data_IF_282919841333
#
_entry.id   IF_282919841333
#
_cell.length_a   1.000
_cell.length_b   1.000
_cell.length_c   1.000
_cell.angle_alpha   90.00
_cell.angle_beta   90.00
_cell.angle_gamma   90.00
#
_symmetry.space_group_name_H-M   'P 1'
#
loop_
_entity.id
_entity.type
_entity.pdbx_description
1 polymer ?
#
# COMPACT_ATOMS: atom_id res chain seq x y z
N UNK A 1 -21.37 1.29 -7.82
CA UNK A 1 -19.86 1.58 -7.00
C UNK A 1 -18.99 0.78 -6.98
N UNK A 2 -17.52 1.07 -6.89
CA UNK A 2 -16.53 0.24 -7.11
C UNK A 2 -16.09 -0.21 -6.41
N UNK A 3 -15.90 -1.53 -6.02
CA UNK A 3 -16.11 -2.62 -4.52
C UNK A 3 -14.94 -3.40 -4.75
N UNK A 4 -13.99 -4.02 -4.05
CA UNK A 4 -13.05 -4.59 -3.84
C UNK A 4 -13.14 -5.50 -2.01
N UNK A 5 -12.51 -6.18 -1.93
CA UNK A 5 -12.30 -7.36 -0.88
C UNK A 5 -10.93 -8.15 -0.99
N UNK A 6 -10.23 -7.37 0.20
CA UNK A 6 -9.04 -8.46 0.75
C UNK A 6 -8.84 -8.86 2.08
N UNK A 7 -8.58 -10.31 2.01
CA UNK A 7 -8.23 -10.52 3.33
C UNK A 7 -6.75 -11.03 3.75
N UNK A 8 -6.65 -10.26 5.04
CA UNK A 8 -5.24 -9.70 5.40
C UNK A 8 -5.39 -10.71 6.59
N UNK A 9 -4.37 -11.49 6.90
CA UNK A 9 -3.73 -12.62 8.23
C UNK A 9 -2.45 -11.54 8.58
N UNK A 10 -3.16 -10.95 9.87
CA UNK A 10 -2.38 -10.02 10.94
C UNK A 10 -1.36 -10.60 11.37
N UNK A 11 0.29 -10.69 11.32
CA UNK A 11 1.34 -10.98 11.98
C UNK A 11 1.74 -10.65 13.42
N UNK A 12 2.51 -11.80 13.92
CA UNK A 12 2.43 -11.31 15.11
C UNK A 12 3.29 -9.87 15.67
N UNK A 13 4.27 -9.45 14.39
CA UNK A 13 5.36 -8.11 14.33
C UNK A 13 4.22 -7.72 14.22
N UNK A 14 2.87 -6.98 13.54
CA UNK A 14 1.62 -5.89 13.59
C UNK A 14 1.26 -5.55 14.79
N UNK A 15 1.34 -6.77 15.86
CA UNK A 15 0.67 -6.50 16.90
C UNK A 15 1.54 -6.07 17.90
N UNK A 16 0.98 -4.71 19.35
CA UNK A 16 1.70 -4.05 20.55
C UNK A 16 1.24 -4.98 21.42
N UNK A 17 1.61 -4.48 22.61
CA UNK A 17 1.78 -5.04 24.61
C UNK A 17 0.27 -5.15 24.74
N UNK A 18 -0.42 -4.24 23.93
CA UNK A 18 -2.21 -4.49 24.38
C UNK A 18 -2.89 -5.73 23.49
N UNK A 19 -1.95 -6.62 22.72
CA UNK A 19 -2.10 -7.62 21.62
C UNK A 19 -3.73 -7.41 20.83
N UNK A 20 -3.05 -6.09 20.29
CA UNK A 20 -3.94 -5.83 19.08
C UNK A 20 -3.13 -5.42 18.02
N UNK A 21 -3.70 -5.04 17.11
CA UNK A 21 -2.88 -4.56 15.91
C UNK A 21 -2.77 -2.98 16.01
N UNK A 22 -1.30 -2.47 15.96
CA UNK A 22 -1.01 -1.49 16.51
C UNK A 22 -1.35 -0.12 15.20
N UNK A 23 -1.69 0.31 15.87
CA UNK A 23 -2.88 1.92 15.26
C UNK A 23 -1.93 2.36 13.89
N UNK A 24 -1.37 2.83 13.38
CA UNK A 24 -0.10 3.22 12.04
C UNK A 24 -0.16 1.78 11.53
N UNK A 25 -0.79 0.81 11.62
CA UNK A 25 -0.45 -0.68 10.31
C UNK A 25 -1.72 -0.45 9.94
N UNK A 26 -2.75 -0.21 10.20
CA UNK A 26 -4.26 0.25 9.72
C UNK A 26 -4.02 0.95 8.51
N UNK A 27 -3.15 1.87 8.42
CA UNK A 27 -2.99 3.03 7.07
C UNK A 27 -2.27 1.95 5.89
N UNK A 28 -1.26 1.05 6.43
CA UNK A 28 -0.92 0.14 5.42
C UNK A 28 -2.18 -1.21 5.05
N UNK A 29 -2.29 -1.23 5.62
CA UNK A 29 -4.14 -1.97 5.43
C UNK A 29 -4.99 -1.11 3.99
N UNK A 30 -5.12 0.53 4.75
CA UNK A 30 -5.94 0.92 3.29
C UNK A 30 -5.35 0.83 2.43
N UNK A 31 -3.74 1.29 2.18
CA UNK A 31 -2.80 1.08 1.10
C UNK A 31 -2.98 -0.34 0.14
N UNK A 32 -3.06 -1.06 0.85
CA UNK A 32 -2.68 -2.58 0.53
C UNK A 32 -4.25 -2.81 -0.48
N UNK A 33 -5.21 -2.19 0.55
CA UNK A 33 -6.58 -2.38 -0.14
C UNK A 33 -6.62 -1.52 -1.83
N UNK A 34 -6.61 -0.70 -1.58
CA UNK A 34 -6.36 0.75 -2.95
C UNK A 34 -5.58 -0.07 -4.12
N UNK A 35 -4.68 -0.39 -3.41
CA UNK A 35 -3.67 -1.01 -4.38
C UNK A 35 -4.54 -2.50 -5.20
N UNK A 36 -4.71 -2.98 -4.73
CA UNK A 36 -5.80 -4.09 -5.28
C UNK A 36 -6.83 -4.08 -5.81
N UNK A 37 -7.55 -3.08 -5.42
CA UNK A 37 -9.02 -2.09 -5.84
C UNK A 37 -8.26 -1.45 -7.58
N UNK A 38 -7.56 -0.90 -7.50
CA UNK A 38 -6.81 -0.08 -8.56
C UNK A 38 -6.26 -1.21 -9.57
N UNK A 39 -5.68 -2.37 -8.95
CA UNK A 39 -5.05 -3.54 -9.88
C UNK A 39 -6.50 -4.27 -10.72
N UNK A 40 -7.16 -4.47 -9.68
CA UNK A 40 -8.80 -5.33 -10.47
C UNK A 40 -9.67 -4.26 -11.32
N UNK A 41 -9.49 -3.01 -11.51
CA UNK A 41 -9.66 -1.83 -12.14
C UNK A 41 -8.91 -1.66 -13.97
N UNK A 42 -7.54 -2.59 -13.83
CA UNK A 42 -6.71 -2.74 -14.55
C UNK A 42 -5.67 -1.44 -14.77
N UNK A 43 -5.69 -0.91 -13.62
CA UNK A 43 -4.96 0.45 -13.77
C UNK A 43 -3.84 0.37 -12.10
N UNK A 44 -2.76 -0.49 -12.37
CA UNK A 44 -2.01 -0.57 -11.61
C UNK A 44 -0.93 0.68 -11.37
N UNK A 45 -0.52 0.80 -9.78
CA UNK A 45 -0.19 1.48 -9.68
C UNK A 45 0.76 2.11 -9.88
N UNK A 46 1.95 1.20 -10.42
CA UNK A 46 3.22 1.90 -10.97
C UNK A 46 3.17 2.10 -12.05
N UNK A 47 1.92 1.93 -12.94
CA UNK A 47 2.02 2.60 -14.64
C UNK A 47 1.20 3.69 -14.12
N UNK A 48 -0.03 4.22 -12.93
CA UNK A 48 -0.02 5.17 -13.10
C UNK A 48 0.67 5.98 -12.17
N UNK A 49 1.78 5.79 -11.75
CA UNK A 49 2.66 6.84 -11.39
C UNK A 49 3.73 7.28 -12.80
N UNK A 50 4.15 6.51 -13.50
CA UNK A 50 5.12 6.22 -14.57
C UNK A 50 4.01 7.45 -15.59
N UNK A 51 2.85 6.87 -15.73
CA UNK A 51 1.63 8.29 -16.77
C UNK A 51 1.58 9.29 -16.29
N UNK A 52 1.95 9.90 -14.97
CA UNK A 52 1.26 10.90 -14.17
C UNK A 52 3.08 11.65 -13.88
N UNK A 53 3.82 11.33 -14.06
CA UNK A 53 4.90 11.90 -13.65
C UNK A 53 5.36 11.57 -11.80
N UNK A 54 4.07 11.38 -10.89
CA UNK A 54 4.16 11.28 -9.88
C UNK A 54 5.09 10.48 -8.85
N UNK A 55 5.81 10.90 -8.83
CA UNK A 55 7.18 10.13 -8.38
C UNK A 55 7.59 10.07 -7.04
N UNK A 56 6.72 9.56 -6.12
CA UNK A 56 6.94 9.17 -4.58
C UNK A 56 8.13 8.91 -4.58
N UNK A 57 9.03 9.36 -3.99
CA UNK A 57 10.54 9.53 -3.60
C UNK A 57 11.50 8.70 -4.45
N UNK A 58 11.37 7.78 -5.75
CA UNK A 58 12.04 7.71 -6.24
C UNK A 58 13.53 7.87 -6.71
N UNK A 59 13.83 9.19 -6.82
CA UNK A 59 14.99 9.92 -7.71
C UNK A 59 15.65 10.37 -6.34
N UNK A 60 15.78 10.27 -4.89
CA UNK A 60 16.70 10.66 -4.29
C UNK A 60 17.76 9.74 -3.43
N UNK A 61 18.00 8.71 -3.91
CA UNK A 61 18.46 7.68 -3.11
C UNK A 61 19.62 6.81 -4.21
N UNK A 62 19.10 6.88 -5.60
CA UNK A 62 20.44 5.92 -6.12
C UNK A 62 21.33 7.21 -7.01
N UNK A 63 21.53 7.96 -6.88
CA UNK A 63 22.95 9.28 -7.19
C UNK A 63 23.43 9.42 -6.64
N UNK A 64 24.15 8.52 -5.61
CA UNK A 64 25.78 8.59 -4.37
C UNK A 64 26.56 7.02 -4.26
N UNK A 65 26.47 6.46 -6.28
CA UNK A 65 27.78 6.09 -6.09
C UNK A 65 28.61 6.43 -7.18
#
# INVERSE_FOLDING_TARGET
>A
MLTNTIEIRVRYAETDQMKRVYYPKYLEYFELGRAHLLRDYGIPYSEMESRLEVVWYRTLIFNSV
#
